data_IF_718945685637
#
_entry.id   IF_718945685637
#
_cell.length_a   1.000
_cell.length_b   1.000
_cell.length_c   1.000
_cell.angle_alpha   90.00
_cell.angle_beta   90.00
_cell.angle_gamma   90.00
#
_symmetry.space_group_name_H-M   'P 1'
#
loop_
_entity.id
_entity.type
_entity.pdbx_description
1 polymer ?
#
# COMPACT_ATOMS: atom_id res chain seq x y z
N UNK A 1 -41.12 7.02 4.22
CA UNK A 1 -39.41 6.16 3.52
C UNK A 1 -38.48 7.72 3.38
N UNK A 2 -37.85 7.66 4.13
CA UNK A 2 -36.59 8.88 3.84
C UNK A 2 -36.12 8.80 3.15
N UNK A 3 -36.07 9.81 1.97
CA UNK A 3 -35.18 9.77 0.47
C UNK A 3 -33.39 9.58 0.45
N UNK A 4 -33.06 8.40 0.25
CA UNK A 4 -31.43 8.17 0.37
C UNK A 4 -31.14 8.48 -1.09
N UNK A 5 -30.21 9.96 -0.79
CA UNK A 5 -29.41 10.70 -2.07
C UNK A 5 -27.88 10.22 -1.94
N UNK A 6 -27.41 9.61 -3.08
CA UNK A 6 -26.51 9.23 -3.75
C UNK A 6 -25.60 10.02 -4.43
N UNK A 7 -24.56 11.00 -4.20
CA UNK A 7 -23.82 11.44 -5.48
C UNK A 7 -22.82 11.67 -5.25
N UNK A 8 -21.80 12.48 -6.07
CA UNK A 8 -20.51 12.86 -5.84
C UNK A 8 -21.02 14.15 -5.36
N UNK A 9 -19.43 14.19 -4.56
CA UNK A 9 -19.45 16.01 -4.04
C UNK A 9 -19.30 16.75 -4.81
N UNK A 10 -19.73 18.13 -4.60
CA UNK A 10 -19.36 19.15 -5.55
C UNK A 10 -18.18 19.94 -5.02
N UNK A 11 -17.19 20.95 -5.56
CA UNK A 11 -16.45 21.72 -5.21
C UNK A 11 -16.49 22.26 -4.35
N UNK A 12 -15.85 22.11 -3.07
CA UNK A 12 -16.39 23.47 -2.25
C UNK A 12 -17.29 22.71 -0.87
N UNK A 13 -17.74 21.55 -1.40
CA UNK A 13 -18.64 20.95 0.03
C UNK A 13 -17.57 19.74 1.27
N UNK A 14 -16.18 20.14 0.80
CA UNK A 14 -15.42 19.02 2.28
C UNK A 14 -15.91 19.21 3.04
N UNK A 15 -16.56 20.06 3.82
CA UNK A 15 -17.42 20.24 5.27
C UNK A 15 -18.36 19.31 5.27
N UNK A 16 -18.85 19.04 3.71
CA UNK A 16 -19.98 18.20 3.58
C UNK A 16 -19.69 16.47 4.54
N UNK A 17 -18.58 15.71 3.30
CA UNK A 17 -17.90 15.36 3.24
C UNK A 17 -17.08 14.54 5.35
N UNK A 18 -16.60 15.82 5.61
CA UNK A 18 -15.85 15.62 6.90
C UNK A 18 -16.99 15.85 7.90
N UNK A 19 -18.18 16.60 7.97
CA UNK A 19 -19.55 15.87 8.71
C UNK A 19 -19.79 14.62 9.30
N UNK A 20 -19.42 13.90 8.67
CA UNK A 20 -19.92 12.17 9.20
C UNK A 20 -19.22 12.23 10.39
N UNK A 21 -19.65 12.06 11.15
CA UNK A 21 -19.20 11.45 12.92
C UNK A 21 -18.52 10.21 12.66
N UNK A 22 -16.78 10.46 13.33
CA UNK A 22 -16.12 9.60 13.02
C UNK A 22 -15.35 9.41 13.67
N UNK A 23 -15.48 7.96 14.88
CA UNK A 23 -14.77 7.72 16.12
C UNK A 23 -12.88 7.75 15.87
N UNK A 24 -12.26 7.50 14.68
CA UNK A 24 -11.06 7.75 14.65
C UNK A 24 -10.51 6.44 15.15
N UNK A 25 -10.83 5.33 14.94
CA UNK A 25 -10.59 3.79 15.30
C UNK A 25 -10.17 2.80 14.07
N UNK A 26 -10.76 3.48 12.69
CA UNK A 26 -9.91 2.86 11.44
C UNK A 26 -9.80 3.85 10.30
N UNK A 27 -9.39 3.49 9.28
CA UNK A 27 -8.81 4.14 7.86
C UNK A 27 -8.22 5.17 8.48
N UNK A 28 -7.96 6.30 7.59
CA UNK A 28 -6.93 7.66 7.76
C UNK A 28 -7.32 8.13 9.47
N UNK A 29 -8.66 8.56 9.58
CA UNK A 29 -8.93 8.76 10.64
C UNK A 29 -8.18 8.64 12.04
N UNK A 30 -7.94 7.33 11.83
CA UNK A 30 -7.15 6.34 13.34
C UNK A 30 -5.93 6.67 13.35
N UNK A 31 -4.75 7.43 12.58
CA UNK A 31 -3.55 8.39 11.99
C UNK A 31 -3.29 9.06 11.97
N UNK A 32 -4.59 10.07 12.15
CA UNK A 32 -4.71 11.40 12.16
C UNK A 32 -5.07 12.31 11.00
N UNK A 33 -5.24 11.89 10.17
CA UNK A 33 -5.04 12.58 8.45
C UNK A 33 -6.56 12.45 8.49
N UNK A 34 -6.47 14.20 7.73
CA UNK A 34 -8.36 15.15 7.21
C UNK A 34 -8.27 14.56 5.88
N UNK A 35 -9.40 14.55 5.51
CA UNK A 35 -9.96 14.34 3.84
C UNK A 35 -9.95 15.83 3.35
N UNK A 36 -9.50 16.68 4.41
CA UNK A 36 -9.55 18.28 3.61
C UNK A 36 -8.04 18.66 3.36
N UNK A 37 -7.37 17.95 4.24
CA UNK A 37 -5.71 18.46 3.80
C UNK A 37 -5.54 17.43 2.90
N UNK A 38 -5.92 16.28 2.39
CA UNK A 38 -5.12 15.58 2.20
C UNK A 38 -6.21 15.70 0.17
N UNK A 39 -6.58 16.36 -0.10
CA UNK A 39 -7.84 16.94 -0.80
C UNK A 39 -7.31 18.02 -1.23
N UNK A 40 -6.51 19.15 -0.75
CA UNK A 40 -5.69 20.26 -0.59
C UNK A 40 -4.60 19.58 -1.27
N UNK A 41 -3.56 18.93 -0.95
CA UNK A 41 -2.73 18.34 -2.16
C UNK A 41 -3.18 17.67 -3.48
N UNK A 42 -4.45 17.67 -3.67
CA UNK A 42 -4.60 17.00 -5.12
C UNK A 42 -5.05 15.79 -4.93
N UNK A 43 -5.28 15.11 -3.94
CA UNK A 43 -5.24 13.41 -3.97
C UNK A 43 -6.00 13.01 -4.07
N UNK A 44 -7.52 13.83 -4.05
CA UNK A 44 -9.09 13.65 -4.14
C UNK A 44 -9.39 14.35 -4.79
N UNK A 45 -10.64 14.34 -5.60
CA UNK A 45 -11.39 15.19 -6.44
C UNK A 45 -12.55 15.20 -5.95
N UNK A 46 -13.40 15.88 -6.49
CA UNK A 46 -14.88 15.61 -5.95
C UNK A 46 -15.18 14.64 -6.94
N UNK A 47 -15.29 14.61 -7.87
CA UNK A 47 -16.37 13.27 -9.10
C UNK A 47 -15.28 12.15 -8.65
N UNK A 48 -14.43 11.65 -7.34
CA UNK A 48 -13.81 10.83 -7.12
C UNK A 48 -14.11 10.47 -5.75
N UNK A 49 -14.95 11.69 -4.97
CA UNK A 49 -15.74 11.42 -4.05
C UNK A 49 -16.95 11.76 -3.56
N UNK A 50 -17.55 10.54 -2.93
CA UNK A 50 -19.00 10.53 -2.66
C UNK A 50 -19.70 10.44 -1.44
N UNK A 51 -20.89 10.91 -1.45
CA UNK A 51 -21.50 11.06 -0.06
C UNK A 51 -23.33 10.49 -0.69
N UNK A 52 -23.45 9.73 0.60
CA UNK A 52 -25.07 9.34 0.79
C UNK A 52 -25.38 10.01 1.97
N UNK A 53 -27.08 10.63 1.75
CA UNK A 53 -27.56 11.80 2.58
C UNK A 53 -28.97 10.74 2.57
N UNK A 54 -29.55 10.94 3.93
CA UNK A 54 -30.72 10.75 4.76
C UNK A 54 -30.72 12.34 5.46
N UNK A 55 -32.33 12.79 4.73
CA UNK A 55 -32.68 14.13 5.24
C UNK A 55 -32.02 15.46 5.28
N UNK A 56 -30.43 14.82 3.88
CA UNK A 56 -29.48 15.76 4.04
C UNK A 56 -28.68 16.10 5.08
N UNK A 57 -27.99 14.41 5.78
CA UNK A 57 -27.54 14.11 6.74
C UNK A 57 -26.43 13.09 5.62
N UNK A 58 -25.05 13.52 6.56
CA UNK A 58 -24.41 12.23 5.38
C UNK A 58 -24.42 11.13 6.49
N UNK A 59 -24.47 9.88 5.93
CA UNK A 59 -24.53 8.48 6.53
C UNK A 59 -23.68 7.77 6.18
N UNK A 60 -23.23 7.76 4.44
CA UNK A 60 -22.08 7.27 4.60
C UNK A 60 -21.23 8.10 3.19
N UNK A 61 -19.93 8.17 3.54
CA UNK A 61 -18.53 8.49 2.41
C UNK A 61 -18.02 7.33 1.82
N UNK A 62 -17.56 7.72 0.74
CA UNK A 62 -16.48 7.34 0.41
C UNK A 62 -15.62 8.22 -0.72
N UNK A 63 -14.33 8.22 -0.65
CA UNK A 63 -13.23 8.78 -1.38
C UNK A 63 -12.48 8.16 -2.31
N UNK A 64 -11.73 8.11 -3.34
CA UNK A 64 -10.73 7.21 -4.30
C UNK A 64 -9.66 8.63 -4.29
N UNK A 65 -8.42 7.50 -3.88
CA UNK A 65 -7.41 8.61 -3.99
C UNK A 65 -6.37 7.97 -5.57
N UNK A 66 -6.03 9.02 -5.87
CA UNK A 66 -4.66 8.74 -6.99
C UNK A 66 -3.92 10.18 -6.67
N UNK A 67 -2.50 9.83 -7.02
CA UNK A 67 -1.93 10.70 -7.68
C UNK A 67 -2.44 12.15 -7.79
N UNK A 68 -1.47 13.69 -7.58
CA UNK A 68 -2.10 14.95 -8.59
C UNK A 68 -2.07 14.80 -9.99
N UNK A 69 -1.38 14.13 -10.63
CA UNK A 69 -1.16 13.30 -11.82
C UNK A 69 -1.65 12.91 -12.69
N UNK A 70 -2.74 11.49 -11.94
CA UNK A 70 -3.41 10.54 -12.06
C UNK A 70 -4.66 10.83 -12.69
N UNK A 71 -4.94 10.37 -13.69
CA UNK A 71 -6.07 10.65 -14.46
C UNK A 71 -7.71 9.62 -13.78
N UNK A 72 -7.07 8.43 -13.38
CA UNK A 72 -8.00 7.88 -12.75
C UNK A 72 -7.74 7.42 -11.34
N UNK A 73 -8.46 6.95 -10.74
CA UNK A 73 -8.75 6.80 -9.13
C UNK A 73 -8.17 5.76 -8.98
N UNK A 74 -6.88 5.25 -8.09
CA UNK A 74 -6.00 3.77 -7.96
C UNK A 74 -6.54 3.39 -6.60
N UNK A 75 -7.00 3.64 -6.01
CA UNK A 75 -7.62 3.36 -4.27
C UNK A 75 -8.61 3.82 -3.39
N UNK A 76 -9.48 3.35 -3.46
CA UNK A 76 -10.39 3.79 -2.62
C UNK A 76 -9.76 3.28 -1.01
N UNK A 77 -9.67 4.67 -0.66
CA UNK A 77 -9.12 4.41 0.80
C UNK A 77 -10.00 5.54 2.03
N UNK A 78 -10.68 5.75 1.80
CA UNK A 78 -12.15 6.39 2.84
C UNK A 78 -13.39 5.66 2.39
N UNK A 79 -13.16 5.03 3.15
CA UNK A 79 -15.05 4.42 3.40
C UNK A 79 -15.44 4.42 4.99
N UNK A 80 -16.23 5.31 5.32
CA UNK A 80 -16.70 5.50 6.85
C UNK A 80 -18.60 5.63 6.47
N UNK A 81 -19.21 5.35 7.72
CA UNK A 81 -20.77 5.54 7.42
C UNK A 81 -21.48 4.99 9.12
N UNK A 82 -22.45 5.88 9.20
CA UNK A 82 -23.34 5.40 10.58
C UNK A 82 -24.42 4.31 9.94
N UNK A 83 -24.58 4.21 8.67
CA UNK A 83 -25.52 3.21 7.41
C UNK A 83 -24.80 2.86 6.86
N UNK A 84 -24.77 1.33 7.17
CA UNK A 84 -23.66 0.73 6.47
C UNK A 84 -25.10 -0.30 4.99
N UNK A 85 -25.94 -0.02 5.11
CA UNK A 85 -26.67 -0.30 3.99
C UNK A 85 -26.92 0.75 2.59
N UNK A 86 -26.64 2.08 3.12
CA UNK A 86 -26.21 3.28 2.61
C UNK A 86 -24.74 3.15 2.22
N UNK A 87 -23.88 2.58 2.52
CA UNK A 87 -22.71 2.55 2.58
C UNK A 87 -22.42 1.63 1.25
N UNK A 88 -22.87 0.04 1.50
CA UNK A 88 -22.97 -0.46 0.56
C UNK A 88 -23.57 -0.76 -0.86
N UNK A 89 -24.54 0.67 -0.58
CA UNK A 89 -25.48 1.41 -2.36
C UNK A 89 -24.66 2.22 -2.52
N UNK A 90 -23.85 3.65 -2.00
CA UNK A 90 -23.24 4.22 -2.09
C UNK A 90 -22.12 3.69 -3.17
N UNK A 91 -21.36 2.40 -2.39
CA UNK A 91 -20.50 1.58 -3.63
C UNK A 91 -20.76 1.08 -4.84
N UNK A 92 -22.11 0.67 -4.87
CA UNK A 92 -22.74 0.05 -5.50
C UNK A 92 -23.33 1.10 -6.76
N UNK A 93 -23.71 2.21 -6.59
CA UNK A 93 -23.81 3.53 -7.30
C UNK A 93 -22.47 4.30 -7.73
N UNK A 94 -21.48 4.15 -7.04
CA UNK A 94 -20.66 5.38 -8.14
C UNK A 94 -19.71 4.27 -9.09
N UNK A 95 -19.73 4.44 -10.55
CA UNK A 95 -19.10 4.50 -11.46
C UNK A 95 -17.67 3.94 -11.07
N UNK A 96 -17.15 4.30 -9.90
CA UNK A 96 -15.12 4.32 -9.66
C UNK A 96 -15.42 2.93 -9.17
N UNK A 97 -14.14 2.19 -10.12
CA UNK A 97 -13.68 0.92 -9.33
C UNK A 97 -12.47 1.19 -9.16
N UNK A 98 -11.95 0.65 -8.02
CA UNK A 98 -10.72 0.70 -7.61
C UNK A 98 -10.57 -0.40 -6.23
N UNK A 99 -9.33 -1.18 -5.91
CA UNK A 99 -9.36 -1.84 -5.03
C UNK A 99 -9.21 -1.19 -3.37
N UNK A 100 -10.34 -1.42 -2.44
CA UNK A 100 -10.70 -1.19 -0.95
C UNK A 100 -9.06 -1.00 -0.20
N UNK A 101 -8.98 -0.34 0.46
CA UNK A 101 -7.23 -0.69 1.47
C UNK A 101 -7.72 0.34 2.86
N UNK A 102 -8.88 -0.89 3.26
CA UNK A 102 -8.73 -0.48 4.79
C UNK A 102 -7.43 -0.39 5.86
N UNK A 103 -7.41 0.75 6.04
CA UNK A 103 -5.87 0.55 7.06
C UNK A 103 -6.75 0.85 8.52
N UNK A 104 -5.47 -0.25 9.46
CA UNK A 104 -5.99 -0.65 10.86
C UNK A 104 -4.62 -0.27 11.79
N UNK A 105 -4.71 0.46 12.66
CA UNK A 105 -3.86 0.39 14.06
C UNK A 105 -3.85 -1.19 14.24
N UNK A 106 -2.10 -1.30 14.66
CA UNK A 106 -1.61 -2.75 15.08
C UNK A 106 -2.02 -3.50 15.52
N UNK A 107 -2.44 -4.70 15.83
CA UNK A 107 -3.05 -5.56 17.13
C UNK A 107 -4.86 -5.60 17.08
N UNK A 108 -5.08 -4.45 16.03
CA UNK A 108 -6.50 -4.21 15.73
C UNK A 108 -7.18 -5.31 16.17
N UNK A 109 -7.02 -6.60 15.90
CA UNK A 109 -7.98 -7.72 16.35
C UNK A 109 -8.14 -7.75 17.68
N UNK A 110 -7.43 -7.68 18.54
CA UNK A 110 -7.33 -7.59 20.34
C UNK A 110 -7.73 -5.98 20.87
N UNK A 111 -8.52 -5.04 20.02
CA UNK A 111 -9.24 -3.72 20.32
C UNK A 111 -10.71 -3.90 19.94
N UNK A 112 -11.84 -5.06 20.95
CA UNK A 112 -12.95 -4.50 20.44
C UNK A 112 -13.53 -3.48 19.35
N UNK A 113 -13.53 -2.67 20.21
CA UNK A 113 -14.18 -1.17 19.43
C UNK A 113 -13.64 -1.55 17.67
N UNK A 114 -12.19 -1.23 17.45
CA UNK A 114 -11.68 -1.06 16.40
C UNK A 114 -12.25 -2.82 15.28
N UNK A 115 -11.86 -3.88 16.16
CA UNK A 115 -12.68 -5.16 15.22
C UNK A 115 -13.76 -4.71 14.72
N UNK A 116 -14.82 -4.22 15.49
CA UNK A 116 -16.37 -3.98 15.67
C UNK A 116 -16.43 -3.24 13.92
N UNK A 117 -15.56 -1.98 14.31
CA UNK A 117 -15.81 -1.27 13.02
C UNK A 117 -15.02 -1.25 11.93
N UNK A 118 -14.05 -2.28 12.40
CA UNK A 118 -13.48 -3.10 11.12
C UNK A 118 -14.39 -4.14 10.03
N UNK A 119 -14.82 -4.83 10.73
CA UNK A 119 -15.62 -6.08 10.71
C UNK A 119 -16.85 -5.41 9.96
N UNK A 120 -17.94 -4.12 10.41
CA UNK A 120 -18.85 -3.58 9.64
C UNK A 120 -18.01 -3.36 8.72
N UNK A 121 -16.81 -2.06 8.23
CA UNK A 121 -16.75 -2.12 6.80
C UNK A 121 -16.11 -3.17 6.30
N UNK A 122 -15.57 -3.86 6.39
CA UNK A 122 -15.54 -5.09 5.22
C UNK A 122 -17.06 -5.71 4.67
N UNK A 123 -18.01 -6.39 5.75
CA UNK A 123 -19.21 -6.40 5.53
C UNK A 123 -20.36 -5.37 4.52
N UNK A 124 -19.69 -4.04 4.86
CA UNK A 124 -20.22 -3.45 4.13
C UNK A 124 -19.94 -3.37 2.53
N UNK A 125 -18.42 -3.62 2.25
CA UNK A 125 -17.39 -3.82 1.03
C UNK A 125 -18.17 -4.59 0.49
N UNK A 126 -18.12 -5.96 1.50
CA UNK A 126 -18.58 -7.53 0.87
C UNK A 126 -20.49 -6.96 -0.08
N UNK A 127 -20.91 -6.74 0.61
CA UNK A 127 -22.41 -6.42 0.49
C UNK A 127 -22.30 -5.67 -0.57
N UNK A 128 -21.08 -4.70 -1.08
CA UNK A 128 -21.58 -3.84 -2.14
C UNK A 128 -20.40 -4.77 -3.53
N UNK A 129 -20.31 -6.01 -3.42
CA UNK A 129 -20.22 -6.95 -4.05
C UNK A 129 -18.12 -7.06 -4.03
N UNK A 130 -17.50 -6.58 -3.38
CA UNK A 130 -16.44 -6.80 -2.71
C UNK A 130 -15.38 -8.11 -2.39
N UNK A 131 -14.51 -8.32 -2.90
CA UNK A 131 -13.78 -9.39 -2.18
C UNK A 131 -12.56 -9.34 -1.13
N UNK A 132 -12.43 -10.09 -0.04
CA UNK A 132 -10.71 -9.82 0.87
C UNK A 132 -10.25 -10.76 -0.49
N UNK A 133 -8.74 -9.68 -0.41
CA UNK A 133 -7.79 -9.92 -1.56
C UNK A 133 -6.27 -10.61 -0.55
N UNK A 134 -6.05 -9.55 0.41
CA UNK A 134 -4.90 -9.79 1.41
C UNK A 134 -4.89 -8.55 2.48
N UNK A 135 -4.37 -10.09 3.82
CA UNK A 135 -3.86 -8.76 4.74
C UNK A 135 -2.31 -8.15 4.51
N UNK A 136 -2.27 -7.12 4.75
CA UNK A 136 -0.80 -6.84 4.83
C UNK A 136 0.15 -5.76 6.02
N UNK A 137 1.03 -5.93 6.47
CA UNK A 137 1.78 -5.08 7.47
C UNK A 137 2.14 -3.98 6.45
N UNK A 138 2.20 -2.92 7.10
CA UNK A 138 2.85 -1.91 7.22
C UNK A 138 4.02 -1.56 7.70
N UNK A 139 5.69 -0.92 7.45
CA UNK A 139 5.73 -0.62 8.48
C UNK A 139 6.63 0.61 8.47
N UNK A 140 6.90 1.00 9.79
CA UNK A 140 8.01 2.77 9.90
C UNK A 140 9.14 2.61 10.57
N UNK A 141 10.16 2.24 9.83
CA UNK A 141 11.36 3.11 10.24
C UNK A 141 11.13 4.30 10.48
N UNK A 142 12.42 4.86 11.86
CA UNK A 142 12.77 5.83 12.00
C UNK A 142 13.92 5.88 12.43
N UNK A 143 15.38 6.73 12.28
CA UNK A 143 16.53 6.67 12.98
C UNK A 143 16.55 6.07 14.56
N UNK A 144 15.71 6.51 15.57
CA UNK A 144 15.61 5.19 16.47
C UNK A 144 15.34 3.95 16.35
N UNK A 145 15.16 3.34 15.87
CA UNK A 145 15.11 2.23 15.56
C UNK A 145 16.25 1.70 15.27
N UNK A 146 17.60 2.23 14.75
CA UNK A 146 19.24 2.02 14.76
C UNK A 146 18.86 1.62 13.19
N UNK A 147 20.24 1.80 12.58
CA UNK A 147 20.38 1.21 11.15
C UNK A 147 21.29 -0.07 11.33
N UNK A 148 20.34 -1.38 11.08
CA UNK A 148 20.91 -2.73 11.32
C UNK A 148 22.44 -2.80 10.27
N UNK A 149 23.27 -3.80 11.21
CA UNK A 149 24.62 -3.95 10.76
C UNK A 149 24.50 -4.63 9.55
N UNK A 150 25.46 -4.25 8.17
CA UNK A 150 25.61 -5.03 6.94
C UNK A 150 25.98 -6.49 7.07
N UNK A 151 25.74 -7.31 6.63
CA UNK A 151 26.23 -8.46 6.64
C UNK A 151 27.13 -8.75 5.98
N UNK A 152 27.25 -8.35 4.86
CA UNK A 152 28.69 -8.60 4.03
C UNK A 152 28.89 -9.45 3.00
N UNK A 153 27.29 -9.95 2.77
CA UNK A 153 27.65 -11.54 2.21
C UNK A 153 27.06 -11.01 0.65
N UNK A 154 26.82 -9.70 0.05
CA UNK A 154 26.02 -9.70 -1.45
C UNK A 154 27.13 -8.06 -1.79
N UNK A 155 27.71 -8.06 -3.01
CA UNK A 155 28.18 -7.04 -3.42
C UNK A 155 26.86 -6.51 -4.35
N UNK A 156 26.13 -5.10 -4.14
CA UNK A 156 25.36 -4.32 -4.59
C UNK A 156 25.94 -3.50 -6.04
N UNK A 157 25.66 -3.48 -6.94
CA UNK A 157 26.13 -2.48 -7.98
C UNK A 157 24.35 -2.08 -8.85
N UNK A 158 25.02 -0.67 -9.19
CA UNK A 158 23.77 -0.10 -10.28
C UNK A 158 23.36 -0.65 -11.06
N UNK A 159 22.04 -1.07 -11.52
CA UNK A 159 21.83 -1.66 -12.84
C UNK A 159 20.80 -0.27 -13.37
N UNK A 160 21.53 0.72 -14.59
CA UNK A 160 20.87 1.22 -15.65
C UNK A 160 19.61 0.81 -16.58
N UNK A 161 20.06 -0.59 -17.01
CA UNK A 161 19.51 -1.26 -17.87
C UNK A 161 17.79 -1.90 -17.70
N UNK A 162 16.81 -1.49 -18.47
CA UNK A 162 15.71 -1.83 -17.69
C UNK A 162 15.70 -2.97 -18.23
N UNK A 163 15.81 -3.80 -19.29
CA UNK A 163 16.24 -5.01 -19.93
C UNK A 163 16.54 -5.77 -18.72
N UNK A 164 17.37 -5.66 -18.29
CA UNK A 164 18.08 -6.48 -17.13
C UNK A 164 17.64 -6.61 -16.38
N UNK A 165 16.62 -5.72 -15.56
CA UNK A 165 15.87 -5.62 -14.65
C UNK A 165 14.55 -6.31 -14.33
N UNK A 166 13.89 -6.08 -15.85
CA UNK A 166 13.30 -7.29 -16.14
C UNK A 166 12.75 -8.14 -16.27
N UNK A 167 14.31 -8.76 -16.97
CA UNK A 167 14.78 -10.42 -17.04
C UNK A 167 14.79 -10.93 -15.48
N UNK A 168 15.10 -9.77 -14.32
CA UNK A 168 15.43 -10.28 -12.72
C UNK A 168 13.82 -10.42 -12.35
N UNK A 169 13.14 -9.52 -12.24
CA UNK A 169 11.35 -9.41 -12.26
C UNK A 169 10.68 -10.83 -12.66
N UNK A 170 10.97 -11.17 -14.02
CA UNK A 170 10.59 -12.46 -14.57
C UNK A 170 10.75 -13.64 -13.63
N UNK A 171 12.27 -13.61 -13.03
CA UNK A 171 12.65 -14.82 -11.83
C UNK A 171 12.59 -14.93 -10.91
N UNK A 172 12.20 -13.57 -10.33
CA UNK A 172 11.50 -12.91 -8.94
C UNK A 172 9.88 -13.87 -8.96
N UNK A 173 9.69 -13.03 -9.86
CA UNK A 173 7.95 -13.75 -9.99
C UNK A 173 7.64 -15.11 -10.00
N UNK A 174 8.50 -15.57 -10.65
CA UNK A 174 8.52 -17.50 -10.46
C UNK A 174 8.39 -17.98 -9.26
N UNK A 175 7.14 -18.03 -8.23
CA UNK A 175 6.98 -18.18 -6.85
C UNK A 175 6.68 -17.79 -5.90
N UNK A 176 6.44 -16.09 -6.71
CA UNK A 176 6.26 -15.03 -5.15
C UNK A 176 5.02 -15.15 -4.08
N UNK A 177 5.62 -15.11 -3.29
CA UNK A 177 4.64 -14.88 -2.23
C UNK A 177 3.79 -13.94 -2.24
N UNK A 178 3.63 -13.12 -3.00
CA UNK A 178 3.38 -11.40 -3.39
C UNK A 178 1.92 -11.93 -3.82
N UNK A 179 0.51 -11.60 -2.86
CA UNK A 179 -0.78 -11.97 -3.48
C UNK A 179 -1.13 -10.98 -4.58
N UNK A 180 -0.84 -9.82 -5.09
CA UNK A 180 -1.11 -8.50 -6.12
C UNK A 180 -0.10 -9.60 -7.42
N UNK A 181 1.20 -9.65 -7.08
CA UNK A 181 1.98 -10.33 -8.51
C UNK A 181 1.17 -11.50 -8.88
N UNK A 182 0.70 -12.46 -7.70
CA UNK A 182 0.25 -13.65 -8.17
C UNK A 182 -1.09 -13.58 -9.29
N UNK A 183 -1.42 -12.71 -8.77
CA UNK A 183 -3.17 -12.42 -9.32
C UNK A 183 -2.76 -11.38 -10.58
N UNK A 184 -2.41 -10.73 -10.82
CA UNK A 184 -1.47 -9.91 -11.96
C UNK A 184 -0.96 -11.26 -12.94
N UNK A 185 -0.48 -12.11 -12.31
CA UNK A 185 0.38 -13.27 -13.29
C UNK A 185 -0.48 -14.31 -14.08
N UNK A 186 -2.14 -14.64 -12.91
CA UNK A 186 -2.55 -15.43 -13.58
C UNK A 186 -4.06 -14.62 -14.43
N UNK A 187 -3.55 -13.49 -14.58
CA UNK A 187 -4.34 -12.60 -15.16
C UNK A 187 -3.87 -12.30 -16.40
N UNK A 188 -2.88 -11.76 -16.91
CA UNK A 188 -1.97 -11.32 -17.84
C UNK A 188 -0.93 -12.31 -17.99
N UNK A 189 -0.45 -13.18 -17.58
CA UNK A 189 1.05 -14.22 -17.20
C UNK A 189 2.09 -13.31 -16.93
N UNK A 190 3.18 -13.79 -16.74
CA UNK A 190 4.54 -13.52 -15.86
C UNK A 190 4.97 -12.51 -16.83
N UNK A 191 4.97 -12.28 -17.94
CA UNK A 191 6.09 -11.22 -18.64
C UNK A 191 5.27 -9.68 -18.33
N UNK A 192 3.62 -10.10 -18.73
CA UNK A 192 3.07 -8.95 -18.40
C UNK A 192 3.11 -8.39 -16.66
N UNK A 193 3.00 -9.14 -15.73
CA UNK A 193 2.91 -9.12 -14.15
C UNK A 193 4.81 -8.26 -14.44
N UNK A 194 6.16 -8.68 -15.22
CA UNK A 194 7.30 -8.00 -14.67
C UNK A 194 7.58 -6.64 -15.28
N UNK A 195 6.40 -6.27 -16.42
CA UNK A 195 6.45 -5.25 -16.98
C UNK A 195 5.73 -4.36 -16.51
N UNK A 196 4.76 -4.97 -15.35
CA UNK A 196 4.31 -3.62 -14.44
C UNK A 196 4.91 -3.42 -13.62
N UNK A 197 5.21 -4.48 -12.46
CA UNK A 197 6.75 -4.10 -11.45
C UNK A 197 7.43 -2.57 -11.98
N UNK A 198 8.03 -3.20 -13.39
CA UNK A 198 9.13 -2.02 -13.72
C UNK A 198 8.58 -0.77 -14.14
N UNK A 199 7.21 -0.71 -14.87
CA UNK A 199 6.19 0.31 -14.95
C UNK A 199 5.92 1.36 -13.85
N UNK A 200 5.48 0.30 -12.80
CA UNK A 200 5.35 1.07 -11.00
C UNK A 200 6.67 1.78 -10.62
N UNK A 201 7.46 1.06 -10.74
CA UNK A 201 9.14 1.38 -9.97
C UNK A 201 9.31 2.89 -10.63
N UNK A 202 8.86 2.66 -11.94
CA UNK A 202 9.15 3.98 -12.87
C UNK A 202 8.29 5.33 -12.62
N UNK A 203 7.17 5.19 -12.61
CA UNK A 203 6.55 5.79 -11.86
C UNK A 203 6.84 6.45 -10.57
N UNK A 204 7.62 6.03 -9.74
CA UNK A 204 7.92 6.53 -8.40
C UNK A 204 9.08 7.58 -8.92
N UNK A 205 8.79 8.47 -8.09
CA UNK A 205 9.99 9.93 -7.73
C UNK A 205 11.34 9.50 -7.56
N UNK A 206 11.68 8.44 -7.87
CA UNK A 206 13.13 7.67 -7.58
C UNK A 206 14.38 8.03 -8.26
N UNK A 207 15.69 8.37 -7.84
CA UNK A 207 16.68 8.16 -8.59
C UNK A 207 16.91 6.84 -9.22
N UNK A 208 16.84 6.59 -10.34
CA UNK A 208 17.53 5.01 -11.04
C UNK A 208 18.94 4.77 -10.59
N UNK A 209 19.57 5.51 -9.64
CA UNK A 209 20.72 4.91 -9.69
C UNK A 209 20.96 4.22 -8.17
N UNK A 210 19.48 4.40 -7.50
CA UNK A 210 19.72 3.58 -6.39
C UNK A 210 19.01 2.58 -6.85
N UNK A 211 18.43 1.84 -7.81
CA UNK A 211 18.24 0.65 -8.28
C UNK A 211 19.73 -0.13 -8.04
N UNK A 212 19.90 -1.67 -7.61
CA UNK A 212 20.79 -2.11 -7.27
C UNK A 212 20.61 -3.73 -7.68
N UNK A 213 21.51 -4.47 -8.50
CA UNK A 213 21.47 -5.91 -8.77
C UNK A 213 22.54 -6.31 -7.34
N UNK A 214 22.21 -7.71 -6.94
CA UNK A 214 23.01 -8.06 -6.02
C UNK A 214 23.76 -9.45 -6.22
N UNK A 215 24.90 -9.28 -5.94
CA UNK A 215 25.70 -10.45 -6.01
C UNK A 215 26.21 -10.94 -5.25
N UNK A 216 26.35 -12.55 -5.05
CA UNK A 216 27.42 -12.99 -4.34
C UNK A 216 28.67 -13.52 -3.98
N UNK A 217 29.63 -13.46 -3.89
CA UNK A 217 30.87 -13.87 -3.85
C UNK A 217 31.41 -14.07 -4.90
N UNK A 218 30.19 -15.64 -5.50
CA UNK A 218 31.04 -16.26 -7.11
C UNK A 218 30.91 -15.44 -8.14
N UNK A 219 30.02 -13.95 -7.74
CA UNK A 219 29.45 -13.19 -8.84
C UNK A 219 28.17 -13.92 -9.81
N UNK A 220 27.43 -14.70 -8.63
CA UNK A 220 26.24 -14.84 -9.02
C UNK A 220 25.29 -14.07 -8.60
N UNK A 221 23.87 -13.83 -9.43
CA UNK A 221 22.91 -12.81 -9.41
C UNK A 221 21.94 -13.56 -8.38
N UNK A 222 22.15 -12.96 -7.28
CA UNK A 222 21.24 -13.07 -6.24
C UNK A 222 19.35 -12.58 -5.98
N UNK A 223 19.68 -11.25 -6.57
CA UNK A 223 18.54 -10.17 -6.23
C UNK A 223 18.19 -8.99 -6.86
N UNK A 224 17.18 -8.39 -6.91
CA UNK A 224 17.36 -6.98 -6.91
C UNK A 224 16.92 -5.97 -5.46
N UNK A 225 17.31 -5.29 -5.23
CA UNK A 225 16.98 -4.03 -3.80
C UNK A 225 16.49 -2.44 -4.88
N UNK A 226 15.54 -2.13 -4.56
CA UNK A 226 15.13 -1.19 -4.98
C UNK A 226 14.79 0.32 -4.04
N UNK A 227 15.17 0.78 -3.34
CA UNK A 227 15.29 1.91 -2.55
C UNK A 227 14.30 2.83 -3.25
N UNK A 228 13.05 3.78 -2.19
CA UNK A 228 12.03 4.51 -3.60
C UNK A 228 11.65 5.79 -2.78
N UNK A 229 11.25 6.44 -3.15
CA UNK A 229 9.96 7.76 -2.61
C UNK A 229 8.80 7.40 -3.37
N UNK A 230 7.65 7.81 -2.63
CA UNK A 230 6.42 8.19 -2.83
C UNK A 230 6.30 9.43 -2.93
N UNK A 231 5.10 9.92 -3.10
CA UNK A 231 5.14 11.51 -2.68
C UNK A 231 5.19 12.18 -1.14
N UNK A 232 5.56 11.52 -0.70
CA UNK A 232 5.22 12.06 0.74
C UNK A 232 6.59 10.95 1.28
N UNK A 233 7.15 9.98 1.51
CA UNK A 233 7.63 9.21 1.95
C UNK A 233 8.82 8.16 1.45
N UNK A 234 9.95 8.26 1.88
CA UNK A 234 10.76 7.25 1.39
C UNK A 234 10.52 5.76 2.02
N UNK A 235 10.77 5.12 1.08
CA UNK A 235 10.40 3.50 1.05
C UNK A 235 11.22 2.69 0.63
N UNK A 236 10.87 1.10 0.87
CA UNK A 236 11.19 0.11 0.52
C UNK A 236 10.57 -0.33 -0.47
N UNK A 237 10.86 0.20 -1.89
CA UNK A 237 10.14 0.25 -2.99
C UNK A 237 9.98 -1.35 -3.59
N UNK A 238 11.14 -1.73 -3.47
CA UNK A 238 11.04 -3.45 -3.91
C UNK A 238 12.44 -4.16 -3.65
N UNK A 239 12.17 -5.20 -3.25
CA UNK A 239 13.21 -6.41 -2.50
C UNK A 239 12.80 -7.75 -3.06
N UNK A 240 13.71 -8.46 -4.13
CA UNK A 240 13.50 -9.78 -4.42
C UNK A 240 14.58 -10.52 -4.43
N UNK A 241 14.23 -11.65 -3.91
CA UNK A 241 15.73 -13.11 -4.93
C UNK A 241 15.29 -14.17 -5.49
N UNK A 242 16.02 -14.14 -6.70
CA UNK A 242 15.59 -14.92 -7.59
C UNK A 242 15.85 -16.68 -6.55
N UNK A 243 14.78 -17.64 -7.32
CA UNK A 243 14.42 -18.65 -6.87
C UNK A 243 15.68 -19.68 -6.55
N UNK A 244 16.95 -19.48 -7.18
CA UNK A 244 17.62 -20.07 -6.88
C UNK A 244 18.63 -19.98 -5.65
N UNK A 245 18.50 -18.84 -5.18
CA UNK A 245 19.41 -18.16 -3.80
C UNK A 245 18.10 -17.94 -2.74
N UNK A 246 16.81 -18.69 -3.01
CA UNK A 246 15.64 -18.22 -1.97
C UNK A 246 15.96 -19.45 -0.60
N UNK A 247 15.70 -18.92 0.44
CA UNK A 247 16.14 -19.73 1.88
C UNK A 247 17.53 -19.65 2.24
N UNK A 248 18.52 -18.84 1.78
CA UNK A 248 20.11 -18.48 2.45
C UNK A 248 19.68 -17.05 2.91
N UNK A 249 18.83 -16.18 3.24
CA UNK A 249 18.09 -15.21 4.45
C UNK A 249 18.66 -13.73 3.29
N UNK A 250 19.10 -13.65 2.34
CA UNK A 250 19.59 -12.97 1.79
C UNK A 250 18.72 -11.76 1.41
N UNK A 251 17.30 -11.72 1.33
CA UNK A 251 15.91 -10.83 1.10
C UNK A 251 16.24 -9.74 2.32
N UNK A 252 16.97 -10.10 3.75
CA UNK A 252 17.46 -9.37 4.73
C UNK A 252 19.23 -8.81 4.09
N UNK A 253 19.76 -8.88 3.77
CA UNK A 253 20.61 -8.28 3.30
C UNK A 253 20.38 -7.08 1.88
N UNK A 254 19.36 -7.19 1.15
CA UNK A 254 18.39 -6.51 0.49
C UNK A 254 17.76 -5.13 1.05
N UNK A 255 17.35 -5.76 2.28
CA UNK A 255 16.74 -5.02 3.01
C UNK A 255 17.54 -4.07 3.65
N UNK A 256 18.91 -4.60 4.53
CA UNK A 256 19.71 -3.78 5.06
C UNK A 256 20.27 -2.54 4.64
N UNK A 257 20.86 -3.21 2.82
CA UNK A 257 21.63 -1.92 1.99
C UNK A 257 20.24 -0.79 2.01
N UNK A 258 19.14 -1.31 1.53
CA UNK A 258 17.79 -0.16 1.11
C UNK A 258 17.91 0.97 2.33
N UNK A 259 18.02 0.19 3.52
CA UNK A 259 17.46 0.92 4.44
C UNK A 259 19.18 1.52 4.84
N UNK A 260 20.19 1.45 4.47
CA UNK A 260 21.56 2.14 5.02
C UNK A 260 21.31 3.41 3.46
N UNK A 261 21.12 3.12 2.78
CA UNK A 261 20.82 3.73 1.15
C UNK A 261 19.97 5.03 1.79
N UNK A 262 18.69 5.00 1.91
CA UNK A 262 17.62 6.02 2.45
C UNK A 262 18.00 6.52 3.87
N UNK A 263 19.04 5.54 4.75
CA UNK A 263 19.35 6.66 5.58
C UNK A 263 20.58 7.70 5.28
N UNK A 264 21.34 7.18 4.70
CA UNK A 264 22.56 8.38 4.26
C UNK A 264 21.76 9.10 3.05
N UNK A 265 20.89 9.24 3.19
CA UNK A 265 20.01 10.32 2.44
C UNK A 265 19.71 11.29 3.76
N UNK A 266 19.42 10.92 4.57
CA UNK A 266 19.31 11.80 5.87
C UNK A 266 17.32 11.72 5.91
N UNK A 267 16.89 10.41 5.52
CA UNK A 267 15.63 11.07 5.65
C UNK A 267 14.96 10.14 7.47
N UNK A 268 13.99 11.06 7.73
CA UNK A 268 13.56 10.65 9.36
C UNK A 268 12.71 9.49 9.23
N UNK A 269 12.26 8.97 8.46
CA UNK A 269 11.49 7.72 8.19
C UNK A 269 11.75 7.09 7.12
N UNK A 270 11.22 5.50 6.89
CA UNK A 270 11.30 4.47 5.70
C UNK A 270 10.35 3.89 6.32
N UNK A 271 8.98 3.93 5.25
CA UNK A 271 7.71 3.24 4.72
C UNK A 271 8.23 1.92 3.92
N UNK A 272 7.73 0.68 4.31
CA UNK A 272 7.66 -0.40 3.95
C UNK A 272 6.15 -1.27 3.97
N UNK A 273 6.07 -2.43 3.20
CA UNK A 273 4.99 -3.09 3.15
C UNK A 273 5.02 -4.74 2.83
N UNK A 274 4.57 -5.47 3.45
CA UNK A 274 4.76 -6.69 2.59
C UNK A 274 3.09 -7.68 3.27
N UNK A 275 2.75 -8.60 2.37
CA UNK A 275 1.74 -9.47 3.02
C UNK A 275 1.99 -10.42 4.43
N UNK A 276 0.49 -10.20 4.79
CA UNK A 276 1.34 -10.91 6.68
C UNK A 276 1.56 -12.47 6.10
N UNK A 277 1.02 -12.88 5.08
CA UNK A 277 1.42 -14.33 4.46
C UNK A 277 2.81 -14.47 4.49
N UNK A 278 3.79 -13.37 3.96
CA UNK A 278 5.00 -13.60 3.36
C UNK A 278 5.25 -13.82 5.06
N UNK A 279 5.57 -14.64 5.72
CA UNK A 279 6.02 -14.70 6.97
C UNK A 279 7.81 -14.58 7.14
N UNK A 280 8.04 -15.16 6.13
CA UNK A 280 9.84 -14.65 5.69
C UNK A 280 10.40 -13.42 5.43
N UNK A 281 9.70 -12.74 5.17
CA UNK A 281 9.96 -11.13 4.65
C UNK A 281 9.50 -10.62 5.76
N UNK A 282 8.45 -10.61 7.08
CA UNK A 282 7.60 -10.42 7.84
C UNK A 282 9.01 -10.42 9.47
N UNK A 283 9.56 -11.75 9.01
CA UNK A 283 10.59 -11.81 10.28
C UNK A 283 11.59 -11.09 10.17
N UNK A 284 12.65 -10.55 8.74
CA UNK A 284 13.22 -9.95 8.14
C UNK A 284 13.01 -8.50 8.41
N UNK A 285 11.67 -7.78 8.22
CA UNK A 285 11.69 -6.46 8.54
C UNK A 285 11.61 -6.62 10.44
N UNK A 286 11.34 -7.40 10.87
CA UNK A 286 11.92 -7.61 12.58
C UNK A 286 12.59 -7.46 13.36
N UNK A 287 13.91 -8.52 12.39
CA UNK A 287 15.08 -8.51 12.98
C UNK A 287 15.77 -7.17 11.87
N UNK A 288 15.57 -6.27 11.38
CA UNK A 288 15.43 -5.60 10.82
C UNK A 288 15.69 -4.13 11.65
N UNK A 289 14.79 -4.47 12.81
CA UNK A 289 14.28 -3.43 13.69
C UNK A 289 13.40 -2.58 13.46
N UNK A 290 12.55 -3.07 11.61
CA UNK A 290 10.91 -2.29 11.56
C UNK A 290 9.75 -2.46 12.32
N UNK A 291 9.17 -1.73 13.33
CA UNK A 291 8.08 -1.73 13.98
C UNK A 291 6.99 -1.96 12.51
N UNK A 292 5.76 -2.41 13.23
CA UNK A 292 4.91 -2.38 12.15
C UNK A 292 4.08 -1.23 12.38
N UNK A 293 3.46 -0.31 11.92
CA UNK A 293 2.84 1.08 11.92
C UNK A 293 1.81 1.20 12.03
N UNK A 294 0.94 0.07 10.85
CA UNK A 294 -0.08 -0.38 10.39
C UNK A 294 -0.23 -1.33 9.93
N UNK A 295 -1.81 -2.41 10.25
CA UNK A 295 -2.33 -3.18 8.80
C UNK A 295 -3.06 -2.92 8.15
N UNK A 296 -3.12 -3.49 6.95
CA UNK A 296 -3.99 -3.11 5.93
C UNK A 296 -4.77 -4.40 5.14
N UNK A 297 -6.20 -4.44 4.97
CA UNK A 297 -6.66 -5.37 4.79
C UNK A 297 -7.37 -4.45 3.20
N UNK A 298 -6.71 -5.56 1.83
CA UNK A 298 -6.73 -5.34 0.86
C UNK A 298 -8.05 -5.82 0.55
N UNK A 299 -9.19 -4.95 -0.37
CA UNK A 299 -10.56 -5.87 -0.93
C UNK A 299 -10.93 -5.37 -2.46
N UNK A 300 -11.02 -6.19 -3.21
CA UNK A 300 -11.36 -6.53 -5.06
C UNK A 300 -12.34 -6.64 -5.47
#
# INVERSE_FOLDING_TARGET
MTDLVIRPLAVGEEALFESLPDPGLVGFAAFGDTYSGMAAAGEYRPDWTWVALRDGVVVARAAWWAGPKDADPLALDWFDFTDADAAAQLLRTSPLYAQYSLKLPPGWRDIPAVREQAQARIDAAVAAGLSPLVERFRYRWTPDCGVPARPGRLEFRPEPDDAAVLDVFRRIHQGSLDVHVRRTIAATGLEAAAQEELDYLRWLPSPREWWRLAYNPAGELVGLSVPGRHYGDPLIGYIGVVPEHRGHGYAYDLLVEATHMLADEGVDRIVAGTDQTNVPMAAHFARAGYPIAQERIDLI
#
